data_IF_792778735032
#
_entry.id   IF_792778735032
#
_cell.length_a   1.000
_cell.length_b   1.000
_cell.length_c   1.000
_cell.angle_alpha   90.00
_cell.angle_beta   90.00
_cell.angle_gamma   90.00
#
_symmetry.space_group_name_H-M   'P 1'
#
loop_
_entity.id
_entity.type
_entity.pdbx_description
1 polymer ?
#
# COMPACT_ATOMS: atom_id res chain seq x y z
N UNK A 1 26.88 20.10 21.36
CA UNK A 1 26.49 18.22 22.28
C UNK A 1 24.85 18.11 21.43
N UNK A 2 23.97 19.01 21.14
CA UNK A 2 22.63 19.12 20.97
C UNK A 2 22.85 18.18 19.39
N UNK A 3 23.29 18.77 18.45
CA UNK A 3 23.60 18.41 16.94
C UNK A 3 23.83 16.91 16.96
N UNK A 4 24.87 17.01 17.55
CA UNK A 4 25.96 15.66 17.58
C UNK A 4 24.93 14.40 17.90
N UNK A 5 23.89 14.76 18.79
CA UNK A 5 22.39 13.77 19.35
C UNK A 5 21.78 13.32 18.72
N UNK A 6 21.29 14.90 17.97
CA UNK A 6 20.63 14.77 16.74
C UNK A 6 20.44 14.13 15.59
N UNK A 7 21.74 14.39 15.14
CA UNK A 7 22.83 13.71 13.78
C UNK A 7 22.32 12.33 14.26
N UNK A 8 22.98 11.46 15.06
CA UNK A 8 23.13 10.12 15.93
C UNK A 8 21.75 9.47 15.76
N UNK A 9 20.70 10.39 16.58
CA UNK A 9 19.44 9.87 16.35
C UNK A 9 18.92 9.87 14.51
N UNK A 10 19.03 10.81 13.95
CA UNK A 10 18.52 10.63 12.34
C UNK A 10 19.44 9.50 11.84
N UNK A 11 20.83 9.06 12.03
CA UNK A 11 21.00 8.02 11.55
C UNK A 11 20.78 6.55 11.81
N UNK A 12 20.27 6.79 13.42
CA UNK A 12 20.15 5.46 14.18
C UNK A 12 18.19 5.09 13.29
N UNK A 13 18.02 6.36 12.94
CA UNK A 13 16.08 6.24 12.61
C UNK A 13 16.59 5.85 10.87
N UNK A 14 17.10 6.20 10.16
CA UNK A 14 17.37 5.85 8.85
C UNK A 14 18.08 4.52 8.60
N UNK A 15 18.81 4.25 9.23
CA UNK A 15 19.27 2.49 9.43
C UNK A 15 17.96 2.12 9.56
N UNK A 16 16.89 2.32 10.76
CA UNK A 16 15.55 1.66 10.61
C UNK A 16 15.22 1.59 9.80
N UNK A 17 14.81 2.56 9.17
CA UNK A 17 14.21 2.40 7.65
C UNK A 17 14.34 2.10 6.49
N UNK A 18 15.82 1.71 6.62
CA UNK A 18 16.70 1.24 5.55
C UNK A 18 16.14 -0.40 5.35
N UNK A 19 16.40 -0.72 6.80
CA UNK A 19 16.41 -2.36 7.05
C UNK A 19 14.37 -2.55 7.11
N UNK A 20 13.65 -1.41 7.22
CA UNK A 20 12.26 -1.46 7.15
C UNK A 20 11.69 -2.04 5.55
N UNK A 21 12.25 -1.28 4.77
CA UNK A 21 12.18 -0.84 3.28
C UNK A 21 12.71 -2.26 2.57
N UNK A 22 13.88 -2.70 3.55
CA UNK A 22 13.91 -3.98 2.64
C UNK A 22 13.23 -5.11 2.68
N UNK A 23 12.79 -5.45 4.08
CA UNK A 23 11.83 -5.95 4.47
C UNK A 23 10.76 -6.13 3.86
N UNK A 24 10.16 -4.85 3.67
CA UNK A 24 8.65 -4.53 2.72
C UNK A 24 8.63 -5.26 1.12
N UNK A 25 9.93 -4.56 0.65
CA UNK A 25 10.26 -5.13 -0.68
C UNK A 25 10.34 -6.91 -1.22
N UNK A 26 10.94 -7.14 -0.39
CA UNK A 26 11.15 -9.24 0.27
C UNK A 26 9.90 -9.37 0.18
N UNK A 27 9.03 -8.78 1.03
CA UNK A 27 7.23 -8.80 0.91
C UNK A 27 6.52 -8.67 -0.17
N UNK A 28 7.21 -7.86 -0.38
CA UNK A 28 6.30 -7.36 -1.91
C UNK A 28 6.37 -8.60 -2.80
N UNK A 29 7.86 -8.82 -2.69
CA UNK A 29 8.00 -9.69 -4.04
C UNK A 29 7.79 -11.11 -3.58
N UNK A 30 7.50 -11.87 -2.94
CA UNK A 30 7.07 -12.75 -2.02
C UNK A 30 5.19 -12.96 -2.32
N UNK A 31 4.57 -11.69 -2.16
CA UNK A 31 3.32 -12.29 -2.47
C UNK A 31 2.91 -11.45 -3.77
N UNK A 32 3.70 -11.63 -5.00
CA UNK A 32 3.30 -11.26 -5.93
C UNK A 32 2.43 -9.90 -6.75
N UNK A 33 2.46 -9.61 -7.88
CA UNK A 33 2.04 -8.80 -8.35
C UNK A 33 0.51 -8.02 -8.01
N UNK A 34 0.02 -8.78 -7.01
CA UNK A 34 -1.57 -8.88 -6.61
C UNK A 34 -2.14 -7.92 -5.46
N UNK A 35 -0.94 -7.83 -4.55
CA UNK A 35 -1.29 -6.93 -3.37
C UNK A 35 -1.11 -5.54 -3.75
N UNK A 36 0.41 -5.58 -4.41
CA UNK A 36 0.75 -4.12 -4.86
C UNK A 36 -0.51 -2.85 -6.00
N UNK A 37 -0.67 -1.72 -5.51
CA UNK A 37 -1.15 -0.92 -6.18
C UNK A 37 -0.34 0.31 -6.89
N UNK A 38 -0.01 -0.03 -8.17
CA UNK A 38 0.61 1.74 -8.68
C UNK A 38 -0.06 2.16 -8.92
N UNK A 39 -0.02 3.41 -9.45
CA UNK A 39 -0.50 4.63 -10.18
C UNK A 39 0.38 5.45 -10.12
N UNK A 40 0.25 6.35 -11.07
CA UNK A 40 0.66 7.99 -11.28
C UNK A 40 0.22 9.37 -10.95
N UNK A 41 0.54 9.84 -9.97
CA UNK A 41 -0.01 11.32 -9.10
C UNK A 41 -0.96 11.48 -10.76
N UNK A 42 -2.10 11.83 -10.41
CA UNK A 42 -3.39 12.33 -10.90
C UNK A 42 -3.40 13.96 -11.46
N UNK A 43 -2.62 14.07 -10.73
CA UNK A 43 -2.82 16.07 -10.65
C UNK A 43 -1.28 16.19 -10.13
N UNK A 44 -1.71 17.42 -10.24
CA UNK A 44 -0.21 18.23 -8.86
C UNK A 44 -0.24 18.09 -7.93
N UNK A 45 0.10 17.56 -6.99
CA UNK A 45 -0.11 17.94 -5.47
C UNK A 45 -1.30 17.42 -4.90
N UNK A 46 -1.71 16.14 -5.95
CA UNK A 46 -2.27 15.12 -5.63
C UNK A 46 -1.82 14.35 -3.82
N UNK A 47 -3.26 14.74 -3.10
CA UNK A 47 -2.63 13.70 -1.76
C UNK A 47 -3.07 12.18 -1.89
N UNK A 48 -1.78 11.56 -1.76
CA UNK A 48 -1.66 10.01 -1.96
C UNK A 48 -2.77 9.72 -0.76
N UNK A 49 -2.68 10.10 0.47
CA UNK A 49 -3.34 9.57 1.58
C UNK A 49 -4.97 8.99 1.53
N UNK A 50 -5.37 9.44 -0.01
CA UNK A 50 -6.62 9.30 -0.59
C UNK A 50 -6.99 8.37 -1.20
N UNK A 51 -5.73 7.25 -1.51
CA UNK A 51 -6.10 6.02 -1.84
C UNK A 51 -5.46 5.11 -0.42
N UNK A 52 -5.93 4.45 -0.07
CA UNK A 52 -5.76 3.44 0.98
C UNK A 52 -5.11 2.20 0.93
N UNK A 53 -5.21 1.77 -0.32
CA UNK A 53 -4.13 0.49 -1.08
C UNK A 53 -5.37 -0.51 -1.27
N UNK A 54 -5.07 -1.97 -1.36
CA UNK A 54 -5.76 -3.19 -1.93
C UNK A 54 -6.35 -3.15 -0.53
N UNK A 55 -7.67 -4.15 -0.36
CA UNK A 55 -8.17 -4.66 0.54
C UNK A 55 -7.41 -5.51 1.37
N UNK A 56 -6.38 -6.51 0.42
CA UNK A 56 -5.19 -7.70 1.07
C UNK A 56 -4.33 -6.44 1.94
N UNK A 57 -3.70 -4.99 1.76
CA UNK A 57 -3.03 -4.95 2.15
C UNK A 57 -4.03 -4.07 3.62
N UNK A 58 -5.10 -3.75 3.71
CA UNK A 58 -5.84 -3.14 4.91
C UNK A 58 -6.36 -3.62 5.85
N UNK A 59 -6.27 -5.31 5.37
CA UNK A 59 -6.98 -6.18 6.69
C UNK A 59 -6.09 -7.05 7.49
N UNK A 60 -6.45 -7.16 8.74
CA UNK A 60 -5.57 -8.18 9.54
C UNK A 60 -6.49 -9.15 9.86
N UNK A 61 -6.43 -10.52 9.71
CA UNK A 61 -6.83 -11.73 10.33
C UNK A 61 -6.63 -11.41 11.65
N UNK A 62 -7.38 -12.05 12.35
CA UNK A 62 -7.52 -11.71 13.78
C UNK A 62 -7.11 -13.28 14.57
N UNK A 63 -7.38 -14.43 13.03
CA UNK A 63 -7.45 -16.03 13.71
C UNK A 63 -6.96 -16.68 12.54
N UNK A 64 -5.07 -17.00 12.71
CA UNK A 64 -4.64 -17.31 11.28
C UNK A 64 -4.86 -18.63 10.83
N UNK A 65 -6.12 -19.95 11.70
CA UNK A 65 -6.78 -20.68 11.21
C UNK A 65 -7.83 -20.93 10.32
N UNK A 66 -8.10 -19.03 10.32
CA UNK A 66 -9.28 -18.91 9.23
C UNK A 66 -8.77 -18.31 8.01
N UNK A 67 -7.53 -18.35 8.15
CA UNK A 67 -7.10 -17.19 7.12
C UNK A 67 -7.21 -17.86 5.19
N UNK A 68 -7.82 -19.01 4.77
CA UNK A 68 -6.99 -20.06 3.98
C UNK A 68 -9.33 -19.48 3.55
N UNK A 69 -10.05 -19.67 4.66
CA UNK A 69 -11.53 -19.75 4.26
C UNK A 69 -11.69 -18.04 3.95
N UNK A 70 -10.80 -17.30 4.78
CA UNK A 70 -11.46 -15.70 4.43
C UNK A 70 -10.69 -15.59 2.86
N UNK A 71 -9.88 -15.78 2.49
CA UNK A 71 -8.88 -16.06 1.46
C UNK A 71 -10.25 -16.34 0.21
N UNK A 72 -10.18 -17.50 0.09
CA UNK A 72 -11.15 -18.44 -0.58
C UNK A 72 -12.60 -17.32 -0.44
N UNK A 73 -13.28 -17.08 0.48
CA UNK A 73 -14.31 -16.49 0.55
C UNK A 73 -14.68 -15.11 -0.44
N UNK A 74 -13.00 -13.93 -0.25
CA UNK A 74 -12.74 -12.85 -0.50
C UNK A 74 -12.27 -13.19 -1.96
N UNK A 75 -11.82 -13.98 -2.59
CA UNK A 75 -11.39 -13.96 -3.70
C UNK A 75 -10.58 -13.18 -4.23
N UNK A 76 -11.29 -12.42 -5.49
CA UNK A 76 -10.99 -11.65 -6.24
C UNK A 76 -11.21 -10.28 -6.04
N UNK A 77 -11.63 -10.08 -4.46
CA UNK A 77 -11.99 -9.03 -4.39
C UNK A 77 -10.77 -8.46 -2.96
N UNK A 78 -9.88 -9.06 -2.66
CA UNK A 78 -8.64 -8.98 -1.80
C UNK A 78 -7.62 -7.77 -2.80
N UNK A 79 -7.53 -7.73 -4.21
CA UNK A 79 -7.12 -6.91 -5.16
C UNK A 79 -7.81 -5.45 -5.28
N UNK A 80 -9.23 -5.28 -4.66
CA UNK A 80 -9.85 -4.12 -5.16
C UNK A 80 -9.03 -3.14 -4.26
N UNK A 81 -9.12 -2.04 -4.95
CA UNK A 81 -8.17 -0.76 -3.90
C UNK A 81 -9.67 -0.10 -3.10
N UNK A 82 -9.00 0.56 -2.02
CA UNK A 82 -10.20 1.60 -1.52
C UNK A 82 -9.74 2.65 -1.46
N UNK A 83 -10.52 3.45 -2.40
CA UNK A 83 -10.24 5.40 -2.11
C UNK A 83 -11.29 5.62 -1.09
N UNK A 84 -11.12 7.25 -0.62
CA UNK A 84 -12.00 7.80 -0.12
C UNK A 84 -13.26 8.45 -0.49
N UNK A 85 -13.26 8.13 -1.63
CA UNK A 85 -14.62 9.28 -2.49
C UNK A 85 -14.73 8.69 -4.16
N UNK A 86 -15.56 8.82 -4.64
CA UNK A 86 -15.90 8.82 -5.80
C UNK A 86 -14.88 9.24 -7.08
N UNK A 87 -14.79 11.00 -6.65
CA UNK A 87 -14.29 11.42 -7.10
C UNK A 87 -12.66 11.32 -7.52
N UNK A 88 -11.89 11.08 -6.41
CA UNK A 88 -10.33 10.39 -6.32
C UNK A 88 -10.46 8.86 -7.15
N UNK A 89 -11.58 7.97 -7.10
CA UNK A 89 -11.94 7.32 -8.02
C UNK A 89 -11.86 7.56 -9.23
N UNK A 90 -12.75 8.38 -9.91
CA UNK A 90 -13.01 8.52 -11.33
C UNK A 90 -11.44 8.95 -11.90
N UNK A 91 -10.88 10.19 -11.10
CA UNK A 91 -9.61 10.76 -11.24
C UNK A 91 -8.19 9.60 -11.31
N UNK A 92 -8.45 8.42 -10.83
CA UNK A 92 -7.11 7.54 -11.12
C UNK A 92 -7.67 6.91 -11.97
N UNK A 93 -8.86 6.34 -12.70
CA UNK A 93 -9.57 5.53 -13.51
C UNK A 93 -9.00 6.19 -15.06
N UNK A 94 -9.05 7.81 -14.97
CA UNK A 94 -8.66 8.75 -16.02
C UNK A 94 -7.37 9.04 -16.47
N UNK A 95 -6.59 9.01 -15.12
CA UNK A 95 -5.14 10.00 -15.01
C UNK A 95 -3.84 9.21 -14.70
N UNK A 96 -4.32 8.42 -13.57
CA UNK A 96 -4.00 7.74 -12.51
C UNK A 96 -2.61 6.29 -13.25
N UNK A 97 -2.82 6.32 -14.64
CA UNK A 97 -1.86 5.48 -15.64
C UNK A 97 -1.77 3.96 -15.22
N UNK A 98 -3.18 3.16 -14.87
CA UNK A 98 -3.22 2.20 -14.33
C UNK A 98 -2.61 0.89 -15.23
N UNK A 99 -2.31 0.08 -15.03
CA UNK A 99 -0.95 -0.51 -15.47
C UNK A 99 -2.09 -2.35 -15.94
N UNK A 100 -3.38 -2.22 -15.06
CA UNK A 100 -3.62 -3.20 -14.86
C UNK A 100 -5.08 -3.36 -14.75
N UNK A 101 -6.24 -4.06 -15.09
CA UNK A 101 -7.69 -3.64 -14.90
C UNK A 101 -7.55 -3.86 -13.53
N UNK A 102 -8.45 -2.56 -13.04
CA UNK A 102 -8.46 -2.86 -11.32
C UNK A 102 -10.31 -2.49 -11.06
N UNK A 103 -10.58 -2.80 -10.05
CA UNK A 103 -12.09 -2.35 -9.12
C UNK A 103 -11.67 -1.84 -8.28
N UNK A 104 -12.27 -0.35 -8.11
CA UNK A 104 -12.52 0.81 -6.94
C UNK A 104 -13.49 0.95 -6.09
N UNK A 105 -12.95 0.97 -5.12
CA UNK A 105 -14.23 0.87 -3.81
C UNK A 105 -14.09 2.14 -2.74
#
# INVERSE_FOLDING_TARGET
AAEAALTGAHAAAQKKRDALAKQADAAAAAIGGGADFRFRDPEPGFDRSRVKGTIASSLRVQDMANATALEALAGGRLHQVVVDNEKTGMLLLTKGGLQRRVTLI
#
